data_IF_498736225718
#
_entry.id   IF_498736225718
#
_cell.length_a   1.000
_cell.length_b   1.000
_cell.length_c   1.000
_cell.angle_alpha   90.00
_cell.angle_beta   90.00
_cell.angle_gamma   90.00
#
_symmetry.space_group_name_H-M   'P 1'
#
loop_
_entity.id
_entity.type
_entity.pdbx_description
1 polymer ?
#
# COMPACT_ATOMS: atom_id res chain seq x y z
N UNK A 1 -19.45 33.92 -10.89
CA UNK A 1 -17.60 34.47 -11.28
C UNK A 1 -16.80 33.12 -10.97
N UNK A 2 -16.13 32.58 -12.21
CA UNK A 2 -15.12 31.20 -12.24
C UNK A 2 -13.97 31.35 -11.64
N UNK A 3 -14.35 31.46 -10.40
CA UNK A 3 -12.74 31.55 -9.71
C UNK A 3 -11.78 30.16 -9.95
N UNK A 4 -11.15 30.05 -10.87
CA UNK A 4 -10.16 29.14 -11.03
C UNK A 4 -9.56 28.64 -9.75
N UNK A 5 -9.91 26.99 -9.59
CA UNK A 5 -9.50 26.42 -8.76
C UNK A 5 -8.25 26.13 -8.59
N UNK A 6 -7.42 27.12 -7.74
CA UNK A 6 -5.96 26.81 -7.70
C UNK A 6 -5.75 25.36 -6.76
N UNK A 7 -4.81 24.40 -7.52
CA UNK A 7 -4.26 23.18 -7.20
C UNK A 7 -3.12 23.10 -5.89
N UNK A 8 -2.69 24.37 -6.49
CA UNK A 8 -1.25 24.66 -4.94
C UNK A 8 -2.05 25.30 -3.60
N UNK A 9 -3.12 25.99 -3.40
CA UNK A 9 -3.75 26.72 -2.58
C UNK A 9 -4.50 25.61 -1.65
N UNK A 10 -5.43 24.41 -2.50
CA UNK A 10 -6.06 23.40 -1.65
C UNK A 10 -4.60 22.24 -1.53
N UNK A 11 -3.89 22.02 -1.77
CA UNK A 11 -2.59 21.08 -1.99
C UNK A 11 -2.14 21.88 -0.34
N UNK A 12 -2.06 22.99 0.04
CA UNK A 12 -1.41 23.92 1.23
C UNK A 12 -2.36 23.55 2.31
N UNK A 13 -3.82 23.72 2.27
CA UNK A 13 -4.71 23.12 2.77
C UNK A 13 -4.78 21.40 3.37
N UNK A 14 -4.20 20.75 2.76
CA UNK A 14 -4.26 19.27 2.66
C UNK A 14 -3.11 18.95 3.20
N UNK A 15 -1.83 20.14 3.43
CA UNK A 15 -1.14 19.42 4.24
C UNK A 15 -0.66 19.64 5.55
N UNK A 16 -1.29 20.86 5.89
CA UNK A 16 -1.47 21.60 6.84
C UNK A 16 -2.62 21.22 8.14
N UNK A 17 -3.03 19.83 7.56
CA UNK A 17 -4.29 18.97 7.90
C UNK A 17 -3.22 17.59 8.50
N UNK A 18 -2.99 17.89 9.99
CA UNK A 18 -2.07 16.42 10.52
C UNK A 18 -3.16 15.30 10.51
N UNK A 19 -2.60 14.25 9.19
CA UNK A 19 -3.80 12.96 8.92
C UNK A 19 -2.29 11.40 8.79
N UNK A 20 -1.80 12.06 10.22
CA UNK A 20 -0.52 10.40 10.51
C UNK A 20 -1.23 9.66 10.59
N UNK A 21 -0.95 8.24 9.91
CA UNK A 21 -1.25 6.64 10.10
C UNK A 21 -1.30 6.36 11.72
N UNK A 22 -2.24 6.05 12.30
CA UNK A 22 -2.24 5.63 13.91
C UNK A 22 -1.45 4.63 14.23
N UNK A 23 -1.67 3.52 13.04
CA UNK A 23 -1.37 1.83 12.96
C UNK A 23 0.62 2.44 12.87
N UNK A 24 1.11 3.55 12.57
CA UNK A 24 2.31 3.56 11.95
C UNK A 24 3.03 3.99 13.04
N UNK A 25 2.36 5.05 13.82
CA UNK A 25 2.50 5.87 14.71
C UNK A 25 1.09 6.04 15.74
N UNK A 26 1.23 5.23 16.69
CA UNK A 26 0.55 5.00 18.19
C UNK A 26 0.11 6.37 18.58
N UNK A 27 -0.81 6.63 18.56
CA UNK A 27 -1.46 7.78 19.07
C UNK A 27 -1.72 9.19 18.09
N UNK A 28 -0.99 9.28 17.06
CA UNK A 28 -1.34 9.94 15.81
C UNK A 28 -2.96 10.64 15.65
N UNK A 29 -2.53 11.67 15.09
CA UNK A 29 -4.50 12.09 14.60
C UNK A 29 -4.92 11.42 13.47
N UNK A 30 -4.32 10.66 12.75
CA UNK A 30 -5.84 9.94 12.21
C UNK A 30 -5.98 10.76 10.69
N UNK A 31 -7.12 10.17 10.05
CA UNK A 31 -7.62 10.73 9.04
C UNK A 31 -9.08 11.52 9.29
N UNK A 32 -9.27 11.89 10.44
CA UNK A 32 -10.56 12.41 10.65
C UNK A 32 -11.34 13.73 10.39
N UNK A 33 -9.61 14.88 10.15
CA UNK A 33 -9.86 15.98 10.28
C UNK A 33 -9.47 16.12 8.83
N UNK A 34 -8.84 15.84 8.65
CA UNK A 34 -8.59 15.74 6.88
C UNK A 34 -9.73 15.49 5.98
N UNK A 35 -10.64 13.94 6.49
CA UNK A 35 -12.11 13.48 6.46
C UNK A 35 -13.03 14.63 6.21
N UNK A 36 -13.05 15.10 7.28
CA UNK A 36 -14.11 16.46 7.28
C UNK A 36 -14.00 17.77 6.56
N UNK A 37 -12.51 17.58 6.13
CA UNK A 37 -12.43 19.03 5.13
C UNK A 37 -12.73 19.02 3.76
N UNK A 38 -12.08 17.61 3.43
CA UNK A 38 -12.50 17.06 1.98
C UNK A 38 -13.95 16.58 1.80
N UNK A 39 -14.82 16.33 2.77
CA UNK A 39 -16.18 16.06 2.48
C UNK A 39 -16.71 17.55 2.62
N UNK A 40 -16.55 18.65 3.47
CA UNK A 40 -16.50 20.28 3.08
C UNK A 40 -16.54 20.27 1.70
N UNK A 41 -15.41 20.36 1.32
CA UNK A 41 -15.13 20.66 -0.32
C UNK A 41 -15.96 20.20 -1.13
N UNK A 42 -16.01 18.89 -1.60
CA UNK A 42 -16.79 18.45 -2.22
C UNK A 42 -18.69 18.90 -1.98
N UNK A 43 -18.85 18.64 -0.97
CA UNK A 43 -20.43 18.97 -0.69
C UNK A 43 -20.27 20.49 -1.42
N UNK A 44 -19.64 21.55 -1.09
CA UNK A 44 -19.57 22.80 -1.65
C UNK A 44 -19.63 22.57 -2.84
N UNK A 45 -18.88 21.85 -3.44
CA UNK A 45 -18.74 21.86 -5.17
C UNK A 45 -19.65 20.78 -5.90
N UNK A 46 -21.13 20.44 -5.24
CA UNK A 46 -22.05 19.67 -5.95
C UNK A 46 -21.88 18.23 -5.84
N UNK A 47 -21.55 17.55 -4.83
CA UNK A 47 -20.86 16.39 -5.64
C UNK A 47 -21.74 15.72 -4.18
N UNK A 48 -22.54 14.12 -3.90
CA UNK A 48 -22.79 13.71 -3.23
C UNK A 48 -21.53 13.55 -2.08
N UNK A 49 -22.09 13.11 -0.71
CA UNK A 49 -20.53 12.68 -0.14
C UNK A 49 -21.15 11.42 1.18
N UNK A 50 -20.18 10.70 0.62
CA UNK A 50 -20.49 9.14 1.58
C UNK A 50 -19.34 9.16 3.08
N UNK A 51 -19.32 8.61 3.85
CA UNK A 51 -18.48 8.56 5.04
C UNK A 51 -18.47 7.19 4.96
N UNK A 52 -17.57 6.65 4.80
CA UNK A 52 -16.86 5.17 5.56
C UNK A 52 -16.04 5.29 7.06
N UNK A 53 -16.51 4.54 7.58
CA UNK A 53 -16.13 4.27 8.66
C UNK A 53 -16.12 2.62 9.30
N UNK A 54 -15.87 1.89 9.19
CA UNK A 54 -15.69 0.43 9.62
C UNK A 54 -15.19 0.07 10.34
N UNK A 55 -13.96 1.07 11.19
CA UNK A 55 -12.58 1.12 11.90
C UNK A 55 -13.09 2.51 12.72
N UNK A 56 -13.57 2.91 13.71
CA UNK A 56 -13.88 4.00 14.18
C UNK A 56 -12.70 5.01 14.29
N UNK A 57 -12.72 6.51 13.68
CA UNK A 57 -11.45 7.02 13.99
C UNK A 57 -10.52 7.03 12.48
N UNK A 58 -11.21 5.77 11.81
CA UNK A 58 -10.30 5.48 10.04
C UNK A 58 -11.90 6.19 8.79
N UNK A 59 -12.04 7.23 8.81
CA UNK A 59 -12.87 7.64 7.80
C UNK A 59 -12.33 7.58 6.75
N UNK A 60 -12.64 6.92 5.54
CA UNK A 60 -12.66 7.29 3.79
C UNK A 60 -13.87 8.06 2.89
N UNK A 61 -13.73 8.70 2.53
CA UNK A 61 -14.91 9.65 2.04
C UNK A 61 -14.75 9.02 0.62
N UNK A 62 -16.15 9.42 -0.19
CA UNK A 62 -16.59 8.79 -1.28
C UNK A 62 -17.41 10.08 -1.77
N UNK A 63 -16.89 10.90 -2.60
CA UNK A 63 -17.58 12.13 -3.45
C UNK A 63 -18.41 11.69 -5.04
N UNK A 64 -19.40 11.80 -4.90
CA UNK A 64 -20.11 10.98 -5.99
C UNK A 64 -20.50 12.23 -7.75
N UNK A 65 -20.24 12.67 -8.37
CA UNK A 65 -21.00 13.23 -9.36
C UNK A 65 -21.68 12.42 -10.32
N UNK A 66 -22.92 12.51 -10.12
CA UNK A 66 -23.86 11.59 -10.84
C UNK A 66 -23.70 12.01 -12.78
N UNK A 67 -23.25 11.01 -13.13
CA UNK A 67 -23.22 11.57 -14.72
C UNK A 67 -25.08 11.83 -15.36
N UNK A 68 -25.23 11.79 -16.85
CA UNK A 68 -26.47 12.25 -17.29
C UNK A 68 -27.16 10.81 -17.49
N UNK A 69 -26.25 9.83 -17.74
CA UNK A 69 -26.21 8.20 -18.07
C UNK A 69 -26.10 8.01 -19.43
N UNK A 70 -25.75 7.13 -19.22
CA UNK A 70 -25.47 6.56 -21.05
C UNK A 70 -23.87 6.38 -20.88
N UNK A 71 -22.86 6.48 -20.29
CA UNK A 71 -21.38 7.02 -20.31
C UNK A 71 -20.48 6.06 -19.07
N UNK A 72 -19.95 5.57 -19.10
CA UNK A 72 -19.04 4.91 -18.39
C UNK A 72 -18.67 5.89 -17.16
N UNK A 73 -18.37 4.82 -15.96
CA UNK A 73 -17.83 5.56 -15.01
C UNK A 73 -16.73 5.26 -14.74
N UNK A 74 -16.01 6.76 -13.96
CA UNK A 74 -14.72 6.92 -13.30
C UNK A 74 -14.27 7.18 -11.53
N UNK A 75 -13.57 6.00 -11.59
CA UNK A 75 -13.13 6.34 -9.94
C UNK A 75 -11.55 7.05 -10.01
N UNK A 76 -11.82 7.94 -9.50
CA UNK A 76 -10.51 8.52 -8.82
C UNK A 76 -10.12 8.00 -7.47
N UNK A 77 -8.89 7.30 -7.06
CA UNK A 77 -8.25 6.99 -5.81
C UNK A 77 -7.43 7.38 -5.15
N UNK A 78 -7.40 7.99 -4.01
CA UNK A 78 -6.22 8.18 -3.41
C UNK A 78 -6.12 8.00 -2.36
N UNK A 79 -5.06 7.75 -1.26
CA UNK A 79 -5.39 7.93 0.17
C UNK A 79 -4.97 9.63 0.98
N UNK A 80 -5.60 9.42 2.39
CA UNK A 80 -5.44 10.53 3.28
C UNK A 80 -4.45 11.07 4.15
N UNK A 81 -4.31 9.41 5.26
CA UNK A 81 -3.11 9.20 5.68
C UNK A 81 -1.59 9.35 4.68
N UNK A 82 -0.64 9.80 6.23
CA UNK A 82 0.51 10.20 5.68
C UNK A 82 1.46 8.98 6.98
N UNK A 83 2.89 8.75 6.56
CA UNK A 83 3.59 8.52 7.41
C UNK A 83 4.34 9.27 8.85
N UNK A 84 5.20 9.29 9.45
CA UNK A 84 5.70 10.15 10.55
C UNK A 84 5.73 11.16 10.26
N UNK A 85 5.75 12.35 11.27
CA UNK A 85 6.29 13.44 11.09
C UNK A 85 7.53 13.56 11.32
N UNK A 86 8.33 12.45 12.16
CA UNK A 86 9.35 12.78 12.42
C UNK A 86 10.54 12.67 11.38
N UNK A 87 11.43 13.35 11.52
CA UNK A 87 13.29 13.18 11.22
C UNK A 87 12.57 13.98 9.77
N UNK A 88 11.61 14.81 9.66
CA UNK A 88 11.14 16.02 8.79
C UNK A 88 12.43 17.50 9.25
N UNK A 89 12.28 18.06 7.85
CA UNK A 89 13.66 19.05 8.42
C UNK A 89 12.57 20.21 8.42
N UNK A 90 12.47 21.17 9.23
CA UNK A 90 11.81 22.10 9.58
C UNK A 90 10.38 21.33 10.23
N UNK A 91 9.12 22.80 9.79
CA UNK A 91 7.57 22.17 10.02
C UNK A 91 7.06 21.59 9.14
N UNK A 92 7.29 20.08 9.40
CA UNK A 92 6.12 19.36 8.38
C UNK A 92 4.71 19.57 7.40
N UNK A 93 4.01 20.76 8.53
CA UNK A 93 2.67 20.66 8.77
C UNK A 93 2.31 22.28 7.80
N UNK A 94 3.24 23.20 7.79
CA UNK A 94 3.87 24.31 7.22
C UNK A 94 4.02 24.66 6.16
N UNK A 95 3.69 24.30 4.74
CA UNK A 95 4.24 23.88 3.51
C UNK A 95 4.98 25.44 2.74
N UNK A 96 5.75 24.73 2.42
CA UNK A 96 6.75 25.80 1.86
C UNK A 96 6.88 25.51 0.02
N UNK A 97 6.14 26.87 -0.25
CA UNK A 97 6.27 26.81 -1.76
C UNK A 97 7.58 27.81 -2.02
N UNK A 98 8.62 27.06 -2.71
CA UNK A 98 10.57 27.17 -2.71
C UNK A 98 10.47 26.97 -4.25
N UNK A 99 10.87 28.04 -5.44
CA UNK A 99 11.65 27.37 -7.02
C UNK A 99 10.71 26.64 -7.18
N UNK A 100 9.16 27.32 -7.32
CA UNK A 100 8.27 25.70 -7.87
C UNK A 100 8.01 24.73 -7.29
N UNK A 101 8.26 24.67 -6.12
CA UNK A 101 8.03 23.37 -5.49
C UNK A 101 7.67 23.34 -4.00
N UNK A 102 6.53 22.44 -3.93
CA UNK A 102 6.18 22.36 -2.75
C UNK A 102 7.09 21.68 -1.78
N UNK A 103 6.94 22.25 -0.30
CA UNK A 103 7.44 21.06 0.40
C UNK A 103 6.70 20.90 1.67
N UNK A 104 6.60 20.18 2.37
CA UNK A 104 5.93 19.30 3.77
C UNK A 104 4.84 17.95 3.71
N UNK A 105 4.50 17.16 4.70
CA UNK A 105 4.75 16.01 4.80
C UNK A 105 3.87 15.50 3.96
N UNK A 106 3.65 14.63 2.93
CA UNK A 106 2.73 14.15 2.17
C UNK A 106 2.25 15.21 1.39
N UNK A 107 3.34 15.85 0.62
CA UNK A 107 3.06 16.91 -0.45
C UNK A 107 2.94 16.02 -1.52
N UNK A 108 4.27 14.54 -1.92
CA UNK A 108 4.72 13.91 -2.48
C UNK A 108 3.89 12.53 -2.64
N UNK A 109 3.32 12.17 -1.42
CA UNK A 109 3.06 10.73 -1.20
C UNK A 109 1.79 10.50 -0.28
N UNK A 110 0.16 11.68 -0.43
CA UNK A 110 0.15 11.66 -1.88
C UNK A 110 -0.99 12.76 -2.21
N UNK A 111 -0.71 13.85 -1.39
CA UNK A 111 -2.00 15.03 -1.10
C UNK A 111 -1.67 15.71 -2.00
N UNK A 112 -0.92 15.92 -3.22
CA UNK A 112 -0.84 16.65 -4.31
C UNK A 112 -1.38 15.56 -5.60
N UNK A 113 -1.19 14.31 -5.49
CA UNK A 113 -2.56 13.63 -6.12
C UNK A 113 -3.99 13.81 -5.75
N UNK A 114 -4.17 13.82 -4.56
CA UNK A 114 -5.53 13.93 -4.21
C UNK A 114 -6.14 15.62 -4.79
N UNK A 115 -5.18 16.33 -4.34
CA UNK A 115 -5.57 17.92 -4.68
C UNK A 115 -6.24 17.62 -6.41
N UNK A 116 -5.03 17.31 -7.24
CA UNK A 116 -5.17 17.50 -8.57
C UNK A 116 -6.54 16.46 -8.87
N UNK A 117 -6.62 15.52 -8.34
CA UNK A 117 -7.66 14.88 -8.71
C UNK A 117 -9.55 15.38 -7.84
N UNK A 118 -9.08 16.23 -6.97
CA UNK A 118 -10.16 16.70 -6.67
C UNK A 118 -10.74 17.94 -7.38
N UNK A 119 -9.62 18.68 -7.68
CA UNK A 119 -9.92 19.95 -9.06
C UNK A 119 -10.55 19.14 -10.25
N UNK A 120 -9.87 17.80 -10.40
CA UNK A 120 -10.22 17.58 -12.49
C UNK A 120 -11.36 17.10 -11.43
N UNK A 121 -12.24 16.61 -10.78
CA UNK A 121 -13.16 15.91 -10.82
C UNK A 121 -14.28 17.00 -10.67
N UNK A 122 -14.16 18.24 -9.66
CA UNK A 122 -14.86 19.38 -9.82
C UNK A 122 -15.14 19.76 -11.21
N UNK A 123 -13.85 20.17 -12.07
CA UNK A 123 -14.29 21.13 -13.06
C UNK A 123 -14.85 19.83 -14.49
N UNK A 124 -14.84 18.59 -14.20
CA UNK A 124 -15.88 17.75 -14.97
C UNK A 124 -17.05 18.06 -14.95
N UNK A 125 -17.26 17.69 -13.32
CA UNK A 125 -18.65 17.95 -12.39
C UNK A 125 -19.55 19.36 -13.07
N UNK A 126 -18.83 20.35 -12.96
CA UNK A 126 -19.38 21.34 -13.57
C UNK A 126 -19.92 21.68 -14.63
N UNK A 127 -19.54 20.47 -15.45
CA UNK A 127 -20.38 20.55 -16.69
C UNK A 127 -21.14 18.94 -17.46
N UNK A 128 -22.11 18.75 -17.92
CA UNK A 128 -22.91 17.79 -18.69
C UNK A 128 -21.68 16.73 -18.62
N UNK A 129 -21.21 15.88 -17.97
CA UNK A 129 -21.09 14.41 -18.56
C UNK A 129 -22.28 13.46 -19.07
N UNK A 130 -21.58 12.27 -19.01
CA UNK A 130 -22.38 11.05 -19.29
C UNK A 130 -22.58 10.24 -18.57
N UNK A 131 -21.25 9.57 -17.77
CA UNK A 131 -20.21 8.72 -17.07
C UNK A 131 -20.67 9.62 -15.31
N UNK A 132 -21.03 8.56 -14.21
CA UNK A 132 -20.24 8.57 -12.83
C UNK A 132 -19.01 9.20 -13.06
N UNK A 133 -19.14 10.15 -12.14
CA UNK A 133 -17.01 10.56 -11.08
C UNK A 133 -17.70 10.17 -10.19
N UNK A 134 -16.38 9.31 -9.25
CA UNK A 134 -16.27 9.32 -8.22
C UNK A 134 -15.07 9.41 -7.64
N UNK A 135 -14.74 10.29 -6.32
CA UNK A 135 -13.46 10.42 -5.80
C UNK A 135 -13.58 9.31 -4.72
N UNK A 136 -12.75 8.28 -4.24
CA UNK A 136 -12.70 8.00 -2.68
C UNK A 136 -11.40 8.28 -2.33
N UNK A 137 -11.09 9.12 -1.15
CA UNK A 137 -10.31 9.37 -0.73
C UNK A 137 -10.20 8.44 0.42
N UNK A 138 -9.12 8.19 0.52
CA UNK A 138 -9.03 6.31 1.99
C UNK A 138 -8.45 6.55 2.36
N UNK A 139 -8.35 6.09 4.03
CA UNK A 139 -7.92 5.93 4.93
C UNK A 139 -6.89 4.42 5.05
N UNK A 140 -5.52 4.92 6.14
CA UNK A 140 -4.88 3.79 6.11
C UNK A 140 -4.28 3.06 4.86
N UNK A 141 -3.88 3.37 3.76
CA UNK A 141 -2.96 3.34 3.12
C UNK A 141 -1.27 2.64 2.99
N UNK A 142 -1.26 3.62 4.29
CA UNK A 142 0.20 3.68 4.41
C UNK A 142 0.54 2.32 5.18
N UNK A 143 -0.36 1.90 5.90
CA UNK A 143 -0.03 0.13 6.74
C UNK A 143 -0.91 -0.54 6.36
N UNK A 144 -2.18 -0.84 6.08
CA UNK A 144 -2.52 -2.18 5.59
C UNK A 144 -4.06 -1.86 4.45
N UNK A 145 -4.21 -0.21 3.36
CA UNK A 145 -5.04 -0.41 2.96
C UNK A 145 -6.25 -0.89 3.16
N UNK A 146 -6.93 -0.84 4.33
CA UNK A 146 -7.88 -0.70 4.94
C UNK A 146 -9.17 -0.13 4.12
N UNK A 147 -8.85 1.23 3.69
CA UNK A 147 -9.92 2.06 3.54
C UNK A 147 -10.56 2.06 2.00
N UNK A 148 -9.60 1.27 1.28
CA UNK A 148 -9.71 0.79 -0.03
C UNK A 148 -10.57 -0.31 -0.37
N UNK A 149 -10.32 -1.10 0.43
CA UNK A 149 -10.96 -2.58 0.54
C UNK A 149 -12.68 -2.03 1.05
N UNK A 150 -12.61 -1.15 2.05
CA UNK A 150 -13.69 -0.59 2.88
C UNK A 150 -15.03 -0.18 1.49
N UNK A 151 -14.17 0.98 0.78
CA UNK A 151 -14.82 1.36 -0.69
C UNK A 151 -15.34 0.53 -1.68
N UNK A 152 -14.32 -0.46 -1.94
CA UNK A 152 -14.86 -1.35 -2.99
C UNK A 152 -16.10 -2.81 -2.71
N UNK A 153 -16.32 -2.40 -1.29
CA UNK A 153 -17.02 -3.39 -0.85
C UNK A 153 -18.61 -2.85 -0.89
N UNK A 154 -18.08 -1.55 -1.44
CA UNK A 154 -19.63 -0.41 -1.73
C UNK A 154 -20.05 -0.01 -2.67
N UNK A 155 -18.78 0.66 -3.85
CA UNK A 155 -18.71 1.53 -5.01
C UNK A 155 -17.20 0.30 -6.05
N UNK A 156 -18.17 0.41 -7.27
CA UNK A 156 -17.59 0.13 -8.19
C UNK A 156 -16.93 1.16 -9.52
N UNK A 157 -16.55 0.92 -10.26
CA UNK A 157 -16.59 2.27 -11.42
C UNK A 157 -15.96 1.07 -12.61
N UNK A 158 -16.55 1.38 -13.72
CA UNK A 158 -15.73 0.85 -14.98
C UNK A 158 -13.96 1.10 -15.17
N UNK A 159 -13.55 2.22 -15.16
CA UNK A 159 -12.18 2.53 -14.47
C UNK A 159 -11.86 3.14 -13.81
N UNK A 160 -10.55 2.71 -12.47
CA UNK A 160 -9.81 3.87 -11.81
C UNK A 160 -8.62 4.47 -12.24
N UNK A 161 -8.27 5.30 -11.30
CA UNK A 161 -7.13 6.31 -11.79
C UNK A 161 -6.54 6.27 -10.23
N UNK A 162 -5.42 5.49 -9.99
CA UNK A 162 -4.74 5.96 -9.13
C UNK A 162 -3.78 6.72 -8.76
N UNK A 163 -3.66 8.08 -8.07
CA UNK A 163 -2.52 9.16 -8.32
C UNK A 163 -1.76 9.38 -7.28
N UNK A 164 -0.85 8.12 -7.07
CA UNK A 164 0.18 7.95 -6.57
C UNK A 164 1.49 8.38 -7.23
N UNK A 165 2.12 8.39 -6.50
CA UNK A 165 4.36 9.37 -7.14
C UNK A 165 4.44 8.37 -8.25
N UNK A 166 4.72 8.33 -9.87
CA UNK A 166 5.12 7.41 -10.73
C UNK A 166 5.70 8.03 -11.51
N UNK A 167 6.42 9.28 -11.05
CA UNK A 167 7.32 10.06 -11.94
C UNK A 167 6.64 10.49 -13.22
N UNK A 168 5.74 10.58 -12.79
CA UNK A 168 4.83 11.42 -14.22
C UNK A 168 4.35 10.12 -15.36
N UNK A 169 4.74 9.13 -15.13
CA UNK A 169 4.73 7.45 -16.04
C UNK A 169 3.17 7.07 -15.32
N UNK A 170 2.64 6.53 -16.43
CA UNK A 170 1.60 5.20 -16.54
C UNK A 170 1.73 4.35 -16.61
N UNK A 171 1.46 3.66 -14.58
CA UNK A 171 1.86 2.64 -14.26
C UNK A 171 0.32 1.74 -14.47
N UNK A 172 0.89 0.36 -15.06
CA UNK A 172 -0.17 -0.82 -15.66
C UNK A 172 -0.30 -1.82 -14.96
N UNK A 173 0.88 -1.85 -13.75
CA UNK A 173 1.06 -3.36 -13.19
C UNK A 173 1.96 -2.60 -12.09
N UNK A 174 1.55 -3.22 -10.65
CA UNK A 174 1.96 -3.28 -9.43
C UNK A 174 2.27 -4.68 -8.90
N UNK A 175 3.87 -5.19 -8.73
CA UNK A 175 3.38 -5.82 -7.37
C UNK A 175 2.97 -6.31 -6.21
N UNK A 176 2.27 -7.21 -6.40
CA UNK A 176 1.44 -7.62 -4.94
C UNK A 176 2.45 -8.45 -3.64
N UNK A 177 2.20 -8.11 -2.28
CA UNK A 177 3.11 -8.93 -1.44
C UNK A 177 2.80 -10.25 -0.51
N UNK A 178 2.93 -10.86 -0.17
CA UNK A 178 2.42 -11.12 1.10
C UNK A 178 3.74 -11.58 2.63
N UNK A 179 3.32 -11.61 3.21
CA UNK A 179 3.94 -11.34 4.67
C UNK A 179 3.48 -12.92 5.65
N UNK A 180 4.25 -13.17 5.77
CA UNK A 180 4.39 -14.79 6.51
C UNK A 180 5.05 -14.65 7.96
N UNK A 181 4.76 -15.12 9.35
CA UNK A 181 5.56 -15.43 10.12
C UNK A 181 5.89 -16.97 10.26
N UNK A 182 6.98 -17.63 10.19
CA UNK A 182 7.47 -18.63 10.31
C UNK A 182 8.57 -18.82 11.46
N UNK A 183 7.47 -19.82 12.12
CA UNK A 183 7.91 -19.65 13.87
C UNK A 183 8.31 -21.57 13.79
N UNK A 184 9.42 -21.40 14.16
CA UNK A 184 10.27 -22.70 14.61
C UNK A 184 10.89 -23.20 16.00
N UNK A 185 10.46 -24.41 16.27
CA UNK A 185 9.81 -24.63 17.74
C UNK A 185 10.96 -25.97 18.20
N UNK A 186 11.39 -25.27 19.27
CA UNK A 186 12.20 -25.84 19.74
C UNK A 186 12.02 -26.90 21.33
N UNK A 187 13.17 -26.94 22.23
CA UNK A 187 12.85 -27.16 23.71
C UNK A 187 13.71 -26.93 24.94
N UNK A 188 13.50 -25.71 25.30
CA UNK A 188 13.87 -25.13 26.37
C UNK A 188 14.48 -26.36 27.43
N UNK A 189 16.18 -25.96 27.22
CA UNK A 189 17.02 -26.61 28.15
C UNK A 189 18.05 -25.73 28.92
N UNK A 190 18.58 -25.58 30.23
CA UNK A 190 19.89 -25.53 30.34
C UNK A 190 20.75 -25.88 29.60
N UNK A 191 21.75 -24.71 28.93
CA UNK A 191 22.88 -25.16 28.44
C UNK A 191 23.50 -25.68 28.26
N UNK A 192 23.90 -26.88 29.77
CA UNK A 192 24.71 -27.87 30.04
C UNK A 192 24.29 -29.02 29.42
N UNK A 193 22.59 -29.08 29.08
CA UNK A 193 22.05 -30.32 28.86
C UNK A 193 21.46 -30.47 27.31
N UNK A 194 22.45 -30.75 26.67
CA UNK A 194 22.30 -30.75 25.00
C UNK A 194 21.22 -31.83 24.96
N UNK A 195 21.16 -32.81 26.05
CA UNK A 195 20.39 -34.27 25.95
C UNK A 195 19.11 -33.77 25.96
N UNK A 196 18.44 -33.00 26.44
CA UNK A 196 17.23 -32.40 26.72
C UNK A 196 16.83 -31.03 25.75
N UNK A 197 17.56 -30.16 25.22
CA UNK A 197 17.32 -28.89 24.74
C UNK A 197 17.24 -29.51 23.47
N UNK A 198 16.32 -28.16 22.49
CA UNK A 198 16.05 -28.33 20.92
C UNK A 198 16.68 -27.01 20.63
N UNK A 199 17.71 -26.72 19.87
CA UNK A 199 17.82 -25.23 19.27
C UNK A 199 16.77 -24.35 18.36
N UNK A 200 15.71 -24.14 18.69
CA UNK A 200 15.57 -23.02 17.65
C UNK A 200 16.01 -22.55 16.55
N UNK A 201 16.95 -21.80 17.55
CA UNK A 201 17.45 -20.61 16.70
C UNK A 201 18.75 -21.41 15.29
N UNK A 202 19.55 -22.34 15.59
CA UNK A 202 20.34 -23.12 14.96
C UNK A 202 19.38 -23.98 14.15
N UNK A 203 18.26 -24.06 14.29
CA UNK A 203 17.23 -25.22 12.73
C UNK A 203 17.05 -23.95 12.25
N UNK A 204 16.69 -22.61 13.04
CA UNK A 204 15.89 -21.12 12.02
C UNK A 204 17.29 -21.26 11.11
N UNK A 205 18.33 -21.06 11.63
CA UNK A 205 19.66 -21.10 9.96
C UNK A 205 19.33 -22.23 9.01
N UNK A 206 18.75 -23.25 9.12
CA UNK A 206 18.46 -24.27 7.96
C UNK A 206 17.59 -23.35 7.05
N UNK A 207 16.70 -23.06 7.86
CA UNK A 207 15.08 -22.18 7.28
C UNK A 207 16.01 -21.10 6.39
N UNK A 208 16.41 -20.16 6.89
CA UNK A 208 17.26 -19.16 6.65
C UNK A 208 18.27 -19.08 5.22
N UNK A 209 18.93 -20.20 5.14
CA UNK A 209 19.75 -20.56 4.02
C UNK A 209 18.97 -21.06 2.50
N UNK A 210 17.52 -22.31 3.07
CA UNK A 210 16.83 -22.47 2.39
C UNK A 210 15.56 -21.32 1.32
N UNK A 211 15.26 -20.26 2.22
CA UNK A 211 14.69 -19.18 1.82
C UNK A 211 15.61 -18.23 1.09
N UNK A 212 16.92 -18.30 1.61
CA UNK A 212 18.07 -17.67 0.61
C UNK A 212 18.02 -18.53 -0.96
N UNK A 213 18.46 -19.54 -0.81
CA UNK A 213 18.02 -20.59 -2.06
C UNK A 213 16.98 -20.20 -3.39
N UNK A 214 16.15 -20.05 -2.71
CA UNK A 214 14.58 -19.56 -3.19
C UNK A 214 14.96 -18.08 -3.57
N UNK A 215 15.07 -17.25 -2.64
CA UNK A 215 15.30 -16.00 -3.74
C UNK A 215 16.20 -15.68 -4.90
N UNK A 216 17.57 -16.74 -4.97
CA UNK A 216 18.24 -17.03 -6.13
C UNK A 216 17.35 -17.40 -7.37
N UNK A 217 16.66 -19.04 -6.90
CA UNK A 217 15.87 -19.17 -7.73
C UNK A 217 14.93 -17.66 -8.38
N UNK A 218 13.91 -17.16 -7.67
CA UNK A 218 13.20 -16.45 -8.28
C UNK A 218 13.89 -15.08 -9.17
N UNK A 219 15.13 -14.72 -8.68
CA UNK A 219 15.76 -14.06 -9.38
C UNK A 219 16.43 -14.42 -10.64
N UNK A 220 16.51 -15.40 -11.10
CA UNK A 220 16.71 -16.53 -12.19
C UNK A 220 15.79 -16.53 -13.01
N UNK A 221 14.23 -16.67 -12.43
CA UNK A 221 13.28 -17.19 -13.41
C UNK A 221 12.77 -16.15 -13.65
N UNK A 222 12.61 -16.12 -15.19
CA UNK A 222 11.67 -15.34 -15.62
C UNK A 222 10.07 -14.63 -14.91
N UNK A 223 10.03 -13.46 -14.52
CA UNK A 223 9.01 -12.85 -14.53
C UNK A 223 7.95 -11.88 -15.44
N UNK A 224 7.18 -11.17 -14.96
CA UNK A 224 6.19 -10.49 -15.32
C UNK A 224 7.55 -9.40 -16.26
N UNK A 225 6.86 -9.08 -17.73
CA UNK A 225 7.81 -8.70 -18.61
C UNK A 225 8.10 -6.89 -18.89
N UNK A 226 6.76 -6.53 -17.74
CA UNK A 226 7.09 -4.97 -16.94
C UNK A 226 8.01 -4.92 -15.53
N UNK A 227 7.30 -6.10 -14.73
CA UNK A 227 7.60 -5.75 -12.91
C UNK A 227 9.16 -6.54 -13.33
N UNK A 228 9.46 -7.53 -13.95
CA UNK A 228 11.00 -8.36 -13.55
C UNK A 228 9.90 -9.43 -12.33
N UNK A 229 11.18 -10.08 -12.12
CA UNK A 229 10.63 -11.42 -11.28
C UNK A 229 10.27 -10.61 -10.07
N UNK A 230 10.16 -11.61 -9.09
CA UNK A 230 9.49 -11.37 -7.36
C UNK A 230 10.97 -11.66 -7.00
N UNK A 231 10.47 -11.42 -5.40
CA UNK A 231 11.76 -11.82 -4.32
C UNK A 231 11.01 -12.01 -3.11
N UNK A 232 11.68 -11.88 -2.18
CA UNK A 232 11.98 -12.81 -0.90
C UNK A 232 12.63 -12.54 -0.19
N UNK A 233 12.62 -12.27 0.93
CA UNK A 233 13.69 -12.14 1.44
C UNK A 233 13.03 -12.46 3.77
N UNK A 234 13.89 -12.57 4.46
CA UNK A 234 13.44 -12.09 5.96
C UNK A 234 13.51 -10.69 6.21
N UNK A 235 12.37 -10.39 7.10
CA UNK A 235 12.33 -8.91 7.65
C UNK A 235 12.80 -8.78 8.97
N UNK A 236 12.19 -9.81 9.73
CA UNK A 236 12.66 -10.31 11.10
C UNK A 236 13.10 -11.23 11.70
N UNK A 237 14.04 -11.40 12.53
CA UNK A 237 14.41 -12.39 13.16
C UNK A 237 14.14 -12.46 14.80
N UNK A 238 13.52 -12.90 15.66
CA UNK A 238 13.31 -12.67 17.19
C UNK A 238 13.29 -14.00 17.40
N UNK A 239 14.25 -14.19 18.68
CA UNK A 239 14.39 -16.07 19.32
C UNK A 239 15.27 -15.96 20.54
N UNK A 240 14.93 -16.64 21.32
CA UNK A 240 15.93 -16.94 22.68
C UNK A 240 15.46 -16.18 23.81
N UNK A 241 15.85 -16.09 24.86
CA UNK A 241 15.49 -15.21 25.91
C UNK A 241 16.50 -14.64 26.81
N UNK A 242 17.86 -16.08 26.84
CA UNK A 242 18.91 -15.75 27.64
C UNK A 242 20.32 -16.40 27.11
N UNK A 243 21.33 -16.32 27.65
CA UNK A 243 22.62 -16.97 27.15
C UNK A 243 22.79 -18.71 27.22
N UNK A 244 22.09 -18.22 29.02
CA UNK A 244 22.95 -20.01 29.27
C UNK A 244 21.42 -21.36 29.08
N UNK A 245 20.45 -20.46 27.93
CA UNK A 245 19.15 -21.51 27.70
C UNK A 245 19.32 -22.03 26.48
N UNK A 246 19.16 -22.86 25.89
CA UNK A 246 18.51 -23.36 24.69
C UNK A 246 17.02 -22.75 24.11
N UNK A 247 16.92 -22.37 23.19
CA UNK A 247 15.62 -21.04 22.98
C UNK A 247 14.97 -22.36 22.05
N UNK A 248 13.52 -22.13 23.07
CA UNK A 248 12.51 -22.65 22.56
C UNK A 248 11.71 -22.36 21.16
N UNK A 249 12.13 -21.06 20.94
CA UNK A 249 11.60 -20.58 19.98
C UNK A 249 12.28 -19.69 19.02
N UNK A 250 12.21 -19.76 17.77
CA UNK A 250 12.69 -18.58 16.98
C UNK A 250 11.78 -18.25 15.77
N UNK A 251 10.96 -17.32 15.63
CA UNK A 251 10.33 -16.54 14.90
C UNK A 251 10.61 -15.52 13.74
N UNK A 252 10.48 -15.83 12.30
CA UNK A 252 11.23 -15.05 11.06
C UNK A 252 10.05 -14.47 10.21
N UNK A 253 9.94 -13.22 10.39
CA UNK A 253 8.97 -12.34 9.51
C UNK A 253 9.36 -12.66 8.06
N UNK A 254 8.46 -13.31 7.09
CA UNK A 254 9.15 -13.17 5.65
C UNK A 254 8.21 -12.10 5.19
N UNK A 255 8.92 -11.60 3.92
CA UNK A 255 8.07 -10.88 2.87
C UNK A 255 8.80 -11.39 1.49
N UNK A 256 7.07 -11.68 1.05
CA UNK A 256 7.59 -11.97 -0.46
C UNK A 256 6.93 -11.35 -1.61
N UNK A 257 7.28 -10.13 -2.50
CA UNK A 257 6.78 -9.77 -3.42
C UNK A 257 6.55 -10.55 -4.70
N UNK A 258 5.55 -11.15 -4.97
CA UNK A 258 4.50 -11.48 -5.69
C UNK A 258 4.41 -10.39 -7.12
N UNK A 259 4.04 -10.98 -8.49
CA UNK A 259 3.91 -10.49 -9.71
C UNK A 259 2.53 -11.43 -10.30
N UNK A 260 2.00 -10.99 -11.15
CA UNK A 260 0.61 -11.27 -11.78
C UNK A 260 0.85 -12.84 -12.31
N UNK A 261 -0.23 -13.43 -11.43
CA UNK A 261 0.08 -14.91 -11.57
C UNK A 261 0.29 -15.39 -9.85
N UNK A 262 1.14 -14.38 -9.37
CA UNK A 262 1.20 -15.26 -7.86
C UNK A 262 0.46 -14.92 -7.02
N UNK A 263 0.25 -16.02 -5.63
CA UNK A 263 -0.98 -15.12 -4.64
C UNK A 263 -0.35 -15.74 -3.24
N UNK A 264 -0.72 -15.40 -2.50
CA UNK A 264 -0.24 -15.52 -0.79
C UNK A 264 -0.70 -17.09 -0.81
N UNK A 265 -1.22 -18.14 -1.26
CA UNK A 265 -1.31 -19.44 -1.55
C UNK A 265 -0.03 -20.00 -1.82
N UNK A 266 0.18 -19.70 -3.10
CA UNK A 266 1.63 -20.23 -4.02
C UNK A 266 2.79 -19.62 -3.06
N UNK A 267 2.91 -18.66 -2.36
CA UNK A 267 4.07 -18.43 -1.26
C UNK A 267 3.56 -19.27 -0.05
N UNK A 268 3.02 -19.49 0.56
CA UNK A 268 2.45 -20.49 1.66
C UNK A 268 3.37 -22.16 1.22
N UNK A 269 3.03 -22.15 0.12
CA UNK A 269 3.24 -23.57 -0.54
C UNK A 269 4.97 -23.75 -1.10
N UNK A 270 5.72 -22.61 -1.02
CA UNK A 270 7.07 -22.19 -1.48
C UNK A 270 7.53 -22.25 -0.10
N UNK A 271 7.15 -21.86 1.31
CA UNK A 271 8.00 -21.71 2.06
C UNK A 271 7.59 -23.26 3.12
N UNK A 272 6.79 -24.08 3.05
CA UNK A 272 6.30 -24.99 2.94
C UNK A 272 6.93 -26.17 2.96
N UNK A 273 7.13 -26.10 1.44
CA UNK A 273 8.09 -26.87 0.61
C UNK A 273 9.56 -26.69 1.19
N UNK A 274 10.10 -25.59 1.85
CA UNK A 274 11.30 -25.47 2.06
C UNK A 274 11.25 -26.21 3.83
N UNK A 275 10.61 -25.60 4.37
CA UNK A 275 10.27 -26.73 5.71
C UNK A 275 10.03 -27.97 5.84
N UNK A 276 9.48 -28.65 5.03
CA UNK A 276 9.27 -29.88 4.83
C UNK A 276 10.23 -30.66 4.90
N UNK A 277 11.39 -29.96 3.84
CA UNK A 277 12.06 -30.74 3.30
C UNK A 277 13.28 -30.82 4.58
N UNK A 278 13.49 -29.83 5.47
CA UNK A 278 14.32 -29.76 6.43
C UNK A 278 13.73 -30.88 7.64
N UNK A 279 12.55 -30.40 7.73
CA UNK A 279 11.82 -31.80 8.58
C UNK A 279 12.21 -33.21 8.01
N UNK A 280 12.16 -33.45 6.90
CA UNK A 280 12.23 -34.90 6.61
C UNK A 280 13.26 -35.35 6.56
N UNK A 281 14.40 -34.76 7.14
CA UNK A 281 15.81 -35.09 7.50
C UNK A 281 15.98 -34.83 8.70
N UNK A 282 15.85 -34.22 9.61
CA UNK A 282 15.45 -33.55 10.76
C UNK A 282 14.30 -33.61 11.56
N UNK A 283 14.06 -34.85 12.20
CA UNK A 283 12.31 -35.13 12.90
C UNK A 283 12.30 -34.34 14.41
N UNK A 284 13.32 -33.79 14.48
CA UNK A 284 13.26 -32.63 15.60
C UNK A 284 12.70 -31.35 15.09
N UNK A 285 12.82 -31.10 13.67
CA UNK A 285 12.58 -29.85 13.15
C UNK A 285 10.95 -29.56 13.33
N UNK A 286 10.35 -29.38 14.58
CA UNK A 286 9.25 -28.63 14.20
C UNK A 286 8.66 -27.29 14.04
N UNK A 287 7.64 -27.21 12.97
CA UNK A 287 7.43 -25.75 12.52
C UNK A 287 5.99 -24.85 12.70
N UNK A 288 5.81 -23.87 12.15
CA UNK A 288 4.36 -23.37 12.57
C UNK A 288 4.45 -21.88 11.12
N UNK A 289 3.42 -22.04 10.58
CA UNK A 289 3.74 -20.94 9.72
C UNK A 289 1.88 -19.69 9.69
N UNK A 290 1.85 -18.62 10.05
CA UNK A 290 0.96 -17.87 10.24
C UNK A 290 1.06 -16.58 9.09
N UNK A 291 -0.57 -16.79 8.36
CA UNK A 291 0.34 -15.64 7.55
C UNK A 291 -0.42 -14.27 8.23
N UNK A 292 0.03 -13.27 7.32
CA UNK A 292 0.27 -12.04 7.93
C UNK A 292 -0.40 -11.16 6.37
N UNK A 293 -0.57 -10.37 6.37
CA UNK A 293 -1.02 -8.99 5.64
C UNK A 293 -0.60 -9.28 4.21
N UNK A 294 -1.52 -9.42 2.98
CA UNK A 294 -1.48 -9.66 1.83
C UNK A 294 -2.03 -8.43 0.86
N UNK A 295 -1.78 -8.93 -0.62
CA UNK A 295 -1.91 -7.72 -1.25
C UNK A 295 -1.63 -8.64 -3.01
N UNK A 296 -2.34 -8.41 -3.61
CA UNK A 296 -2.62 -9.21 -5.11
C UNK A 296 -1.82 -8.29 -5.97
N UNK A 297 -0.82 -8.83 -6.94
CA UNK A 297 -0.29 -7.73 -7.77
C UNK A 297 -1.60 -7.93 -8.64
N UNK A 298 -1.41 -7.05 -9.21
CA UNK A 298 -2.14 -6.66 -10.26
C UNK A 298 -1.13 -6.19 -12.50
N UNK A 299 -2.29 -6.47 -13.58
CA UNK A 299 -1.47 -6.11 -14.37
C UNK A 299 -3.00 -5.39 -15.22
N UNK A 300 -2.87 -4.51 -15.91
CA UNK A 300 -3.87 -4.14 -17.24
C UNK A 300 -3.14 -4.02 -18.45
N UNK A 301 -3.78 -4.52 -19.41
CA UNK A 301 -2.95 -5.13 -20.57
C UNK A 301 -3.31 -3.22 -21.36
N UNK A 302 -1.96 -3.67 -22.12
CA UNK A 302 -1.96 -1.79 -22.11
C UNK A 302 -2.70 -2.09 -23.62
N UNK A 303 -3.46 -2.98 -24.34
CA UNK A 303 -4.38 -2.42 -25.28
C UNK A 303 -5.56 -2.28 -24.35
N UNK A 304 -5.82 -2.24 -23.51
CA UNK A 304 -7.10 -1.80 -22.67
C UNK A 304 -7.88 -0.51 -23.09
N UNK A 305 -8.85 -0.02 -23.54
CA UNK A 305 -9.32 1.27 -23.70
C UNK A 305 -8.93 2.21 -22.77
N UNK A 306 -8.77 2.06 -21.85
CA UNK A 306 -8.62 3.14 -20.24
C UNK A 306 -6.74 3.32 -20.91
N UNK A 307 -5.96 2.21 -20.52
CA UNK A 307 -4.71 2.49 -20.68
C UNK A 307 -4.79 3.45 -22.14
N UNK A 308 -4.97 3.03 -23.48
CA UNK A 308 -4.97 3.51 -24.00
C UNK A 308 -4.92 5.21 -24.24
N UNK A 309 -6.33 5.67 -23.66
CA UNK A 309 -6.57 6.82 -23.37
C UNK A 309 -6.01 7.53 -22.73
N UNK A 310 -5.22 7.71 -21.35
CA UNK A 310 -4.38 7.60 -20.55
C UNK A 310 -3.13 8.08 -20.95
N UNK A 311 -2.46 6.60 -22.32
CA UNK A 311 -1.40 7.48 -22.65
C UNK A 311 -1.34 8.55 -24.15
N UNK A 312 -2.51 8.56 -24.30
CA UNK A 312 -2.51 9.44 -25.27
C UNK A 312 -2.87 10.81 -24.79
N UNK A 313 -3.72 10.93 -23.55
CA UNK A 313 -3.37 12.42 -22.68
C UNK A 313 -2.18 12.51 -22.48
N UNK A 314 -1.47 11.55 -21.80
CA UNK A 314 0.16 12.29 -21.59
C UNK A 314 1.04 12.53 -22.96
N UNK A 315 0.91 12.14 -24.01
CA UNK A 315 1.84 12.51 -25.20
C UNK A 315 0.88 14.04 -25.82
N UNK A 316 0.00 14.32 -25.46
CA UNK A 316 -0.79 15.67 -26.08
C UNK A 316 -0.70 16.64 -24.69
N UNK A 317 -0.08 16.46 -23.50
CA UNK A 317 0.06 17.63 -22.61
C UNK A 317 1.12 18.48 -23.39
N UNK A 318 1.62 19.98 -23.41
CA UNK A 318 2.33 20.24 -23.98
C UNK A 318 3.82 20.27 -23.72
N UNK A 319 4.81 20.29 -23.64
CA UNK A 319 6.09 20.09 -23.38
C UNK A 319 6.61 21.38 -22.42
N UNK A 320 6.36 21.04 -21.27
CA UNK A 320 6.87 21.62 -20.35
C UNK A 320 7.58 22.52 -20.47
N UNK A 321 8.25 23.72 -20.75
CA UNK A 321 9.57 24.55 -20.64
C UNK A 321 10.13 24.45 -19.51
N UNK A 322 11.61 24.18 -19.85
CA UNK A 322 12.73 23.24 -19.34
C UNK A 322 12.81 24.60 -17.98
#
# INVERSE_FOLDING_TARGET
MNTTLDPTELLRELISIDSVNPDLVPGAAGEPAIADFVSTWFTHHGFTVDRLESTPGRPSIVAIAAGSGGGRSLMFNGHLDTVTLAGYDGDPLAPILEDGKMFGRGTFDMKAGVAAMMIAAADVAARPHPGDILVALVADEEYASAGTEEVLRHYTADAAIVSEPTHEEIVLAHRGFAWFDVTIHGVAAHGSRPDLGIDAIAKAGRFLTGLDELAHKLARTPGHPTLGSGNIHASVITGGEEISSYPAQCTISVERRTVPGGSSKTVEAELREILDSIKAVDPQFEYSITPGLERNPFSVPSENPSSKRSCRSSNESPASHR
#
